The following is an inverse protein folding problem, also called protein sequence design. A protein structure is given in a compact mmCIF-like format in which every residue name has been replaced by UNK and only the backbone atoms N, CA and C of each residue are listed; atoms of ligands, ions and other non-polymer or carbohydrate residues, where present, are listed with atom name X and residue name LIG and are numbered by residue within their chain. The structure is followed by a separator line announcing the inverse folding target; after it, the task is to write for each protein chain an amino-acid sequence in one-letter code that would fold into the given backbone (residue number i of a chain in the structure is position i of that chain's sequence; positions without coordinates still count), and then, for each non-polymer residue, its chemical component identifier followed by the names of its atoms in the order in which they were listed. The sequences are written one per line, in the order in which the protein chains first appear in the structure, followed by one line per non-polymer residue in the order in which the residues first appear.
data_IF_980646701617
#
_entry.id   IF_980646701617
#
_cell.length_a   1.000
_cell.length_b   1.000
_cell.length_c   1.000
_cell.angle_alpha   90.00
_cell.angle_beta   90.00
_cell.angle_gamma   90.00
#
_symmetry.space_group_name_H-M   'P 1'
#
loop_
_entity.id
_entity.type
_entity.pdbx_description
1 polymer ?
#
# COMPACT_ATOMS: atom_id res chain seq x y z
N UNK A 1 8.57 16.09 -5.85
CA UNK A 1 6.66 16.34 -6.34
C UNK A 1 7.21 17.49 -7.33
N UNK A 2 7.63 17.49 -7.74
CA UNK A 2 7.59 19.21 -8.89
C UNK A 2 7.03 18.68 -10.28
N UNK A 3 7.19 17.84 -10.87
CA UNK A 3 7.10 16.96 -11.92
C UNK A 3 5.61 15.61 -12.25
N UNK A 4 5.16 16.04 -10.71
CA UNK A 4 4.17 14.44 -10.71
C UNK A 4 3.19 15.00 -9.69
N UNK A 5 1.30 14.78 -10.21
CA UNK A 5 0.55 14.99 -9.43
C UNK A 5 0.31 14.10 -7.79
N UNK A 6 0.84 12.92 -8.09
CA UNK A 6 1.01 12.15 -6.72
C UNK A 6 1.81 11.06 -6.42
N UNK A 7 2.23 9.86 -5.86
CA UNK A 7 3.04 9.02 -5.83
C UNK A 7 2.05 7.85 -5.05
N UNK A 8 1.99 6.56 -5.80
CA UNK A 8 1.28 5.48 -5.68
C UNK A 8 2.34 4.61 -5.32
N UNK A 9 1.93 3.62 -3.99
CA UNK A 9 2.67 2.81 -3.57
C UNK A 9 2.26 1.29 -3.78
N UNK A 10 2.94 0.28 -4.90
CA UNK A 10 2.19 -1.01 -4.99
C UNK A 10 2.70 -1.85 -4.22
N UNK A 11 1.82 -2.24 -3.58
CA UNK A 11 1.21 -3.34 -2.81
C UNK A 11 0.15 -4.67 -3.35
N UNK A 12 0.32 -4.63 -4.82
CA UNK A 12 -0.52 -5.65 -5.41
C UNK A 12 0.11 -6.64 -6.42
N UNK A 13 1.69 -6.22 -6.41
CA UNK A 13 2.31 -7.17 -7.19
C UNK A 13 2.35 -8.40 -6.36
N UNK A 14 2.14 -9.49 -7.39
CA UNK A 14 2.20 -10.80 -7.27
C UNK A 14 3.74 -11.54 -8.11
N UNK A 15 4.29 -10.74 -8.74
CA UNK A 15 5.58 -11.50 -9.56
C UNK A 15 6.62 -12.07 -8.70
N UNK A 16 6.94 -12.89 -8.48
CA UNK A 16 8.16 -13.54 -8.09
C UNK A 16 9.36 -12.58 -7.57
N UNK A 17 9.27 -11.91 -8.73
CA UNK A 17 11.03 -10.96 -8.58
C UNK A 17 10.52 -10.06 -7.51
N UNK A 18 8.94 -9.25 -7.48
CA UNK A 18 8.36 -8.57 -6.36
C UNK A 18 8.43 -8.81 -5.09
N UNK A 19 8.18 -10.28 -5.40
CA UNK A 19 8.01 -11.13 -3.78
C UNK A 19 9.36 -11.28 -3.07
N UNK A 20 10.23 -11.86 -3.63
CA UNK A 20 11.56 -11.92 -3.54
C UNK A 20 12.61 -11.16 -2.82
N UNK A 21 11.94 -9.72 -3.72
CA UNK A 21 12.35 -8.11 -3.30
C UNK A 21 11.92 -7.37 -2.52
N UNK A 22 10.91 -8.47 -1.19
CA UNK A 22 10.25 -8.03 -0.36
C UNK A 22 8.75 -6.80 -0.48
N UNK A 23 8.46 -6.58 -2.14
CA UNK A 23 7.75 -5.64 -2.83
C UNK A 23 6.70 -5.93 -3.21
N UNK A 24 5.39 -5.55 -3.65
CA UNK A 24 4.27 -5.91 -3.73
C UNK A 24 3.61 -6.30 -2.97
N UNK A 25 3.05 -8.02 -3.27
CA UNK A 25 2.01 -8.72 -2.06
C UNK A 25 2.92 -9.01 -1.04
N UNK A 26 3.99 -8.68 -1.01
CA UNK A 26 4.71 -9.24 0.36
C UNK A 26 5.18 -7.80 0.73
N UNK A 27 5.07 -6.96 0.61
CA UNK A 27 4.85 -5.35 1.42
C UNK A 27 3.48 -6.08 2.05
N UNK A 28 2.48 -5.84 1.18
CA UNK A 28 0.95 -6.10 2.27
C UNK A 28 1.45 -6.86 3.34
N UNK A 29 1.82 -8.03 3.03
CA UNK A 29 1.42 -9.37 4.57
C UNK A 29 2.33 -8.89 5.56
N UNK A 30 3.36 -7.60 5.49
CA UNK A 30 4.23 -7.05 6.20
C UNK A 30 3.62 -5.66 6.50
N UNK A 31 1.94 -5.73 7.33
CA UNK A 31 1.26 -4.24 7.13
C UNK A 31 2.22 -3.29 7.87
N UNK A 32 3.01 -3.65 9.26
CA UNK A 32 3.58 -2.58 9.97
C UNK A 32 4.28 -2.01 8.99
N UNK A 33 5.61 -2.68 8.53
CA UNK A 33 6.38 -2.04 7.36
C UNK A 33 5.83 -1.61 6.72
N UNK A 34 4.65 -1.55 5.41
CA UNK A 34 3.79 -0.85 4.89
C UNK A 34 3.60 0.40 5.46
N UNK A 35 2.73 -0.08 6.70
CA UNK A 35 2.61 2.03 7.30
C UNK A 35 3.14 2.36 7.64
N UNK A 36 4.48 2.39 8.04
CA UNK A 36 5.98 2.98 8.43
C UNK A 36 6.38 3.56 7.00
N UNK A 37 6.30 2.76 5.95
CA UNK A 37 6.33 3.55 4.84
C UNK A 37 5.70 4.65 4.03
N UNK A 38 3.91 4.20 4.51
CA UNK A 38 3.22 5.11 4.00
C UNK A 38 3.54 6.15 4.81
N UNK A 39 3.40 6.24 5.74
CA UNK A 39 3.51 7.66 7.75
C UNK A 39 4.43 8.16 6.74
N UNK A 40 5.79 7.35 6.60
CA UNK A 40 7.13 8.59 5.88
C UNK A 40 6.76 9.32 4.87
N UNK A 41 6.42 8.65 4.06
CA UNK A 41 5.81 9.43 2.45
C UNK A 41 4.90 10.42 2.54
N UNK A 42 4.02 10.56 3.75
CA UNK A 42 2.83 11.36 3.78
C UNK A 42 3.43 12.24 4.65
N UNK A 43 4.34 12.15 5.63
CA UNK A 43 4.81 13.46 6.62
C UNK A 43 5.87 14.39 5.57
N UNK A 44 6.46 13.83 4.40
CA UNK A 44 7.37 14.76 3.80
C UNK A 44 7.65 15.05 2.41
N UNK A 45 5.68 14.25 2.19
CA UNK A 45 5.50 15.17 0.61
C UNK A 45 4.05 16.01 0.62
N UNK A 46 4.79 17.28 -0.06
CA UNK A 46 3.18 17.98 -0.18
C UNK A 46 2.25 17.43 -1.34
N UNK A 47 2.78 16.43 -1.82
CA UNK A 47 1.91 15.88 -3.00
C UNK A 47 1.22 14.74 -2.40
N UNK A 48 -0.44 14.32 -2.99
CA UNK A 48 -1.01 13.12 -2.33
C UNK A 48 0.05 12.17 -2.62
N UNK A 49 -0.40 10.80 -1.70
CA UNK A 49 0.43 9.80 -1.41
C UNK A 49 -0.74 8.52 -1.62
N UNK A 50 -0.88 7.66 -2.43
CA UNK A 50 -1.75 6.55 -2.80
C UNK A 50 -1.39 5.60 -2.53
N UNK A 51 -2.01 4.27 -2.28
CA UNK A 51 -1.49 2.87 -2.71
C UNK A 51 -2.63 1.85 -3.22
N UNK A 52 -2.08 0.80 -3.50
CA UNK A 52 -2.68 -0.29 -4.75
C UNK A 52 -2.36 -1.43 -3.75
N UNK A 53 -3.38 -1.87 -3.63
CA UNK A 53 -3.55 -3.48 -2.99
C UNK A 53 -4.25 -4.43 -4.01
N UNK A 54 -3.97 -5.82 -2.98
CA UNK A 54 -4.81 -6.78 -3.33
C UNK A 54 -6.00 -7.19 -2.26
N UNK A 55 -6.90 -7.68 -1.98
CA UNK A 55 -7.86 -8.99 -1.63
C UNK A 55 -7.04 -9.80 -0.33
N UNK A 56 -7.22 -10.13 0.98
CA UNK A 56 -6.88 -11.42 0.95
C UNK A 56 -8.07 -12.50 1.34
N UNK A 57 -7.67 -13.62 1.26
CA UNK A 57 -8.93 -14.64 1.22
C UNK A 57 -10.06 -14.37 1.99
N UNK A 58 -9.68 -13.72 3.36
CA UNK A 58 -10.23 -13.37 4.37
C UNK A 58 -10.90 -12.05 4.22
N UNK A 59 -11.78 -11.53 4.20
CA UNK A 59 -12.63 -9.72 3.98
C UNK A 59 -12.41 -9.51 5.65
N UNK A 60 -12.61 -10.41 6.99
CA UNK A 60 -11.50 -9.47 8.19
C UNK A 60 -10.42 -8.79 7.68
N UNK A 61 -9.33 -9.95 7.74
CA UNK A 61 -8.13 -9.21 7.10
C UNK A 61 -7.94 -8.91 6.23
N UNK A 62 -8.68 -8.31 5.36
CA UNK A 62 -9.02 -7.42 3.99
C UNK A 62 -9.07 -6.10 4.98
N UNK A 63 -10.09 -5.83 5.54
CA UNK A 63 -10.70 -4.87 6.42
C UNK A 63 -10.02 -4.21 7.36
N UNK A 64 -9.20 -5.32 8.03
CA UNK A 64 -8.10 -4.86 9.05
C UNK A 64 -7.01 -4.17 8.79
N UNK A 65 -6.85 -4.79 7.35
CA UNK A 65 -5.37 -4.40 6.78
C UNK A 65 -5.59 -2.57 6.16
N UNK A 66 -7.20 -2.57 5.43
CA UNK A 66 -7.11 -1.60 4.87
C UNK A 66 -7.35 -0.56 5.90
N UNK A 67 -7.73 -0.67 6.94
CA UNK A 67 -7.73 0.05 8.36
C UNK A 67 -6.85 0.78 8.56
N UNK A 68 -5.39 0.24 9.38
CA UNK A 68 -4.36 0.67 8.99
C UNK A 68 -3.60 1.42 8.12
N UNK A 69 -4.04 1.00 6.60
CA UNK A 69 -3.46 1.74 6.04
C UNK A 69 -4.15 3.70 5.36
N UNK A 70 -5.36 3.00 5.73
CA UNK A 70 -5.89 4.43 5.63
C UNK A 70 -5.75 5.38 7.11
N UNK A 71 -5.52 4.61 7.81
CA UNK A 71 -5.06 5.58 9.49
C UNK A 71 -3.49 6.01 8.98
N UNK A 72 -2.54 5.65 8.11
CA UNK A 72 -1.40 6.62 7.50
C UNK A 72 -1.87 7.95 6.95
N UNK A 73 -3.22 8.67 6.72
CA UNK A 73 -2.87 9.67 6.07
C UNK A 73 -2.99 9.80 4.40
N UNK A 74 -2.96 8.15 3.81
CA UNK A 74 -3.24 7.95 2.49
C UNK A 74 -3.96 8.70 1.99
N UNK A 75 -4.04 9.46 0.40
CA UNK A 75 -5.42 10.20 0.04
C UNK A 75 -6.51 9.10 -0.84
N UNK A 76 -5.77 8.32 -0.91
CA UNK A 76 -6.57 7.23 -1.92
C UNK A 76 -5.89 5.64 -1.89
N UNK A 77 -7.06 4.50 -1.60
CA UNK A 77 -6.79 3.41 -2.38
C UNK A 77 -7.64 2.21 -3.01
N UNK A 78 -6.47 1.77 -3.80
CA UNK A 78 -7.08 1.06 -4.96
C UNK A 78 -7.02 -0.13 -4.96
N UNK A 79 -8.28 -0.97 -4.80
CA UNK A 79 -7.99 -2.55 -5.03
C UNK A 79 -8.17 -3.46 -5.71
N UNK A 80 -7.44 -4.22 -6.17
CA UNK A 80 -7.68 -5.44 -7.21
C UNK A 80 -8.52 -6.60 -6.34
N UNK A 81 -9.68 -6.63 -6.66
CA UNK A 81 -10.38 -8.08 -5.63
C UNK A 81 -10.34 -9.19 -6.01
N UNK A 82 -8.43 -9.67 -6.75
CA UNK A 82 -7.89 -10.88 -6.40
C UNK A 82 -6.84 -11.00 -5.43
N UNK A 83 -6.89 -12.32 -5.08
CA UNK A 83 -5.73 -12.46 -3.82
C UNK A 83 -4.36 -12.66 -4.63
#
# INVERSE_FOLDING_TARGET
EDDVAAIDINMGCPKEFSVKGGMGVALLRDSEKACHILKTLVSNLSIPVTCKIRIFESPEQTLDVVKKLVNTGITAIAIHGRT
#
